data_IF_370939284510
#
_entry.id   IF_370939284510
#
_cell.length_a   1.000
_cell.length_b   1.000
_cell.length_c   1.000
_cell.angle_alpha   90.00
_cell.angle_beta   90.00
_cell.angle_gamma   90.00
#
_symmetry.space_group_name_H-M   'P 1'
#
loop_
_entity.id
_entity.type
_entity.pdbx_description
1 polymer ?
#
# COMPACT_ATOMS: atom_id res chain seq x y z
N UNK A 1 -19.46 -39.92 15.23
CA UNK A 1 -18.09 -39.96 14.28
C UNK A 1 -18.79 -38.24 12.66
N UNK A 2 -19.66 -38.90 12.16
CA UNK A 2 -20.67 -37.65 11.28
C UNK A 2 -20.59 -36.89 12.07
N UNK A 3 -21.21 -36.49 13.25
CA UNK A 3 -21.63 -35.76 13.85
C UNK A 3 -19.77 -34.24 14.26
N UNK A 4 -18.75 -35.05 14.61
CA UNK A 4 -17.76 -34.83 15.18
C UNK A 4 -17.24 -33.63 13.78
N UNK A 5 -17.53 -34.48 11.94
CA UNK A 5 -16.77 -33.72 11.59
C UNK A 5 -17.87 -32.89 10.70
N UNK A 6 -19.59 -33.00 11.51
CA UNK A 6 -20.06 -31.14 11.35
C UNK A 6 -19.78 -30.60 11.97
N UNK A 7 -19.15 -30.92 13.19
CA UNK A 7 -18.79 -29.98 14.32
C UNK A 7 -17.44 -28.97 14.00
N UNK A 8 -16.52 -29.86 13.61
CA UNK A 8 -15.18 -29.68 13.11
C UNK A 8 -15.43 -28.23 11.94
N UNK A 9 -16.46 -28.87 11.12
CA UNK A 9 -16.50 -28.24 9.61
C UNK A 9 -17.43 -26.65 9.48
N UNK A 10 -18.19 -27.07 10.72
CA UNK A 10 -18.87 -25.53 11.30
C UNK A 10 -18.59 -24.10 11.75
N UNK A 11 -16.95 -25.10 12.20
CA UNK A 11 -15.79 -24.10 13.04
C UNK A 11 -14.63 -23.27 12.22
N UNK A 12 -14.38 -24.31 11.15
CA UNK A 12 -13.50 -23.68 9.84
C UNK A 12 -14.43 -22.86 9.35
N UNK A 13 -15.56 -23.03 8.77
CA UNK A 13 -16.06 -21.87 8.32
C UNK A 13 -16.78 -20.83 8.43
N UNK A 14 -16.94 -20.76 9.76
CA UNK A 14 -17.45 -19.56 10.89
C UNK A 14 -15.73 -19.07 11.52
N UNK A 15 -15.02 -19.63 11.45
CA UNK A 15 -12.98 -18.68 11.74
C UNK A 15 -12.87 -18.06 10.61
N UNK A 16 -12.77 -18.45 8.94
CA UNK A 16 -12.78 -17.83 8.34
C UNK A 16 -13.35 -16.44 7.73
N UNK A 17 -14.60 -16.36 7.90
CA UNK A 17 -15.30 -15.61 8.24
C UNK A 17 -15.59 -14.18 9.38
N UNK A 18 -14.91 -15.00 10.46
CA UNK A 18 -14.59 -13.82 11.46
C UNK A 18 -13.38 -13.37 11.14
N UNK A 19 -12.72 -13.82 10.90
CA UNK A 19 -11.02 -13.67 10.32
C UNK A 19 -11.23 -12.31 8.86
N UNK A 20 -11.99 -12.75 8.16
CA UNK A 20 -12.41 -11.83 6.91
C UNK A 20 -12.72 -10.65 7.47
N UNK A 21 -13.70 -10.31 8.23
CA UNK A 21 -14.34 -9.77 8.51
C UNK A 21 -13.73 -8.21 9.70
N UNK A 22 -12.69 -8.84 10.70
CA UNK A 22 -11.97 -8.57 11.54
C UNK A 22 -11.12 -7.60 10.60
N UNK A 23 -10.57 -8.56 9.55
CA UNK A 23 -9.19 -7.83 8.84
C UNK A 23 -9.44 -6.87 7.81
N UNK A 24 -11.06 -6.74 7.30
CA UNK A 24 -12.13 -5.89 6.76
C UNK A 24 -12.37 -4.92 7.40
N UNK A 25 -12.85 -4.55 8.61
CA UNK A 25 -12.80 -3.38 9.20
C UNK A 25 -11.82 -2.87 10.03
N UNK A 26 -11.13 -3.58 10.10
CA UNK A 26 -9.44 -3.06 10.01
C UNK A 26 -8.85 -2.04 9.35
N UNK A 27 -8.64 -2.87 7.55
CA UNK A 27 -8.32 -1.93 6.52
C UNK A 27 -9.56 -0.85 6.21
N UNK A 28 -10.72 -0.91 6.34
CA UNK A 28 -11.77 0.36 6.29
C UNK A 28 -11.49 1.31 7.42
N UNK A 29 -10.95 0.94 8.36
CA UNK A 29 -10.96 2.01 9.08
C UNK A 29 -9.72 2.91 8.83
N UNK A 30 -8.74 2.29 8.56
CA UNK A 30 -6.96 2.99 8.19
C UNK A 30 -7.32 3.53 6.67
N UNK A 31 -8.47 3.02 5.98
CA UNK A 31 -8.95 3.94 4.46
C UNK A 31 -9.53 5.31 5.24
N UNK A 32 -10.23 5.16 5.51
CA UNK A 32 -11.09 6.24 6.37
C UNK A 32 -10.22 7.19 6.92
N UNK A 33 -9.40 6.70 8.11
CA UNK A 33 -8.09 7.32 8.56
C UNK A 33 -6.88 8.30 7.72
N UNK A 34 -6.41 7.47 6.55
CA UNK A 34 -5.82 8.18 5.52
C UNK A 34 -6.74 9.37 4.84
N UNK A 35 -7.74 8.65 4.26
CA UNK A 35 -8.55 9.77 3.60
C UNK A 35 -8.57 11.03 4.36
N UNK A 36 -9.37 11.06 5.55
CA UNK A 36 -9.04 12.20 6.54
C UNK A 36 -8.08 12.63 7.04
N UNK A 37 -6.40 12.40 7.18
CA UNK A 37 -5.41 12.41 6.61
C UNK A 37 -5.36 13.56 5.68
N UNK A 38 -5.29 13.11 4.53
CA UNK A 38 -4.95 13.92 3.07
C UNK A 38 -5.86 14.67 2.82
N UNK A 39 -6.99 14.71 3.17
CA UNK A 39 -7.67 15.73 2.94
C UNK A 39 -7.81 17.01 4.43
N UNK A 40 -8.13 16.69 5.44
CA UNK A 40 -7.85 17.55 6.59
C UNK A 40 -6.62 17.75 7.19
N UNK A 41 -5.59 17.39 7.17
CA UNK A 41 -4.19 17.50 7.67
C UNK A 41 -3.02 17.58 6.83
N UNK A 42 -3.33 16.91 5.92
CA UNK A 42 -1.48 16.89 4.85
C UNK A 42 -2.51 17.63 3.59
N UNK A 43 -3.54 18.14 3.47
CA UNK A 43 -3.81 18.87 2.15
C UNK A 43 -3.43 18.40 0.86
N UNK A 44 -3.11 16.89 0.70
CA UNK A 44 -2.35 16.49 -0.44
C UNK A 44 -2.70 15.50 -0.75
N UNK A 45 -3.82 15.50 -1.76
CA UNK A 45 -4.99 14.43 -2.24
C UNK A 45 -3.48 13.97 -3.97
N UNK A 46 -3.95 12.84 -4.41
CA UNK A 46 -2.75 11.77 -4.83
C UNK A 46 -3.43 10.59 -5.85
N UNK A 47 -2.76 10.37 -6.88
CA UNK A 47 -2.93 9.05 -7.56
C UNK A 47 -3.25 7.74 -6.44
N UNK A 48 -2.12 8.18 -5.64
CA UNK A 48 -2.28 6.55 -4.62
C UNK A 48 -3.46 6.32 -3.60
N UNK A 49 -4.00 7.63 -3.32
CA UNK A 49 -5.66 7.52 -2.77
C UNK A 49 -6.51 6.84 -3.46
N UNK A 50 -6.30 6.83 -4.87
CA UNK A 50 -7.55 6.62 -5.52
C UNK A 50 -7.32 4.64 -5.75
N UNK A 51 -6.40 4.29 -5.81
CA UNK A 51 -5.54 3.10 -6.17
C UNK A 51 -6.29 2.24 -5.04
N UNK A 52 -6.02 3.29 -3.56
CA UNK A 52 -6.07 2.05 -2.48
C UNK A 52 -7.49 2.09 -2.29
N UNK A 53 -8.61 2.89 -2.93
CA UNK A 53 -10.09 2.89 -2.29
C UNK A 53 -10.59 2.17 -3.50
N UNK A 54 -10.21 1.52 -4.84
CA UNK A 54 -10.58 0.53 -6.00
C UNK A 54 -10.01 -1.01 -5.21
N UNK A 55 -8.94 -0.89 -4.64
CA UNK A 55 -8.42 -1.90 -4.27
C UNK A 55 -9.38 -2.74 -2.69
N UNK A 56 -9.89 -1.74 -2.01
CA UNK A 56 -10.94 -2.11 -1.29
C UNK A 56 -12.09 -2.35 -1.46
N UNK A 57 -12.70 -1.57 -2.72
CA UNK A 57 -13.40 -1.96 -3.95
C UNK A 57 -14.01 -4.06 -3.90
N UNK A 58 -12.79 -3.85 -4.46
CA UNK A 58 -12.27 -5.49 -4.82
C UNK A 58 -12.04 -6.34 -3.55
N UNK A 59 -11.46 -6.18 -2.55
CA UNK A 59 -11.52 -6.19 -0.81
C UNK A 59 -13.22 -7.11 -0.78
N UNK A 60 -13.97 -6.26 -0.78
CA UNK A 60 -15.29 -5.97 -0.41
C UNK A 60 -15.68 -6.98 -1.64
N UNK A 61 -15.83 -6.91 -2.92
CA UNK A 61 -16.24 -7.99 -3.54
C UNK A 61 -16.01 -9.60 -3.55
N UNK A 62 -14.27 -9.44 -2.95
CA UNK A 62 -13.79 -11.17 -2.23
C UNK A 62 -14.89 -11.29 -1.01
N UNK A 63 -14.58 -10.68 -0.24
CA UNK A 63 -16.04 -10.70 1.07
C UNK A 63 -17.38 -11.33 0.32
N UNK A 64 -18.04 -10.62 -0.25
CA UNK A 64 -19.31 -11.31 -0.78
C UNK A 64 -18.91 -11.88 -1.24
N UNK A 65 -18.31 -12.73 -2.34
CA UNK A 65 -17.96 -13.89 -2.66
C UNK A 65 -17.66 -15.10 -1.93
N UNK A 66 -16.39 -14.72 -0.77
CA UNK A 66 -16.33 -16.07 -0.09
C UNK A 66 -17.21 -15.94 1.00
N UNK A 67 -18.46 -14.89 1.58
CA UNK A 67 -20.03 -15.24 1.70
C UNK A 67 -20.71 -16.68 1.73
N UNK A 68 -21.06 -16.11 0.19
CA UNK A 68 -21.74 -16.81 -1.13
C UNK A 68 -20.97 -18.49 -1.09
N UNK A 69 -19.52 -18.48 -0.89
CA UNK A 69 -18.96 -19.78 -0.67
C UNK A 69 -19.07 -20.42 0.58
N UNK A 70 -19.00 -19.94 1.76
CA UNK A 70 -19.82 -20.51 2.89
C UNK A 70 -20.80 -20.78 3.11
N UNK A 71 -21.58 -19.98 2.59
CA UNK A 71 -23.15 -20.55 2.51
C UNK A 71 -23.25 -21.58 1.70
N UNK A 72 -22.66 -22.14 1.03
CA UNK A 72 -22.89 -23.28 -0.08
C UNK A 72 -21.88 -24.35 0.44
N UNK A 73 -21.52 -24.39 1.59
CA UNK A 73 -20.43 -25.06 2.24
C UNK A 73 -19.28 -25.38 2.38
N UNK A 74 -18.37 -24.39 1.65
CA UNK A 74 -16.87 -24.31 1.81
C UNK A 74 -16.31 -24.31 3.15
N UNK A 75 -15.45 -25.25 3.60
CA UNK A 75 -14.65 -25.62 4.83
C UNK A 75 -15.85 -27.42 5.51
N UNK A 76 -16.60 -27.59 4.83
CA UNK A 76 -17.29 -28.87 4.65
C UNK A 76 -16.39 -29.62 4.07
N UNK A 77 -15.77 -31.24 4.60
CA UNK A 77 -15.64 -32.37 3.85
C UNK A 77 -16.90 -32.66 2.83
N UNK A 78 -16.43 -32.69 1.42
CA UNK A 78 -17.55 -33.25 0.43
C UNK A 78 -18.90 -34.18 0.74
N UNK A 79 -18.05 -34.99 1.44
CA UNK A 79 -18.93 -36.38 1.62
C UNK A 79 -19.71 -36.02 2.95
N UNK A 80 -19.92 -34.90 2.95
CA UNK A 80 -20.86 -34.02 4.42
C UNK A 80 -21.82 -33.43 3.79
N UNK A 81 -21.67 -32.89 2.68
CA UNK A 81 -22.70 -32.24 1.71
C UNK A 81 -24.20 -32.98 1.00
N UNK A 82 -25.03 -32.94 1.22
CA UNK A 82 -26.57 -33.13 0.59
C UNK A 82 -26.28 -32.29 -0.63
N UNK A 83 -26.75 -33.06 -1.94
CA UNK A 83 -26.23 -32.68 -3.30
C UNK A 83 -24.80 -32.21 -3.55
N UNK A 84 -23.87 -33.05 -3.44
CA UNK A 84 -22.46 -32.45 -3.22
C UNK A 84 -21.68 -31.95 -5.15
N UNK A 85 -22.66 -32.57 -5.68
CA UNK A 85 -22.40 -32.41 -7.43
C UNK A 85 -22.63 -30.83 -7.39
N UNK A 86 -23.69 -30.69 -6.86
CA UNK A 86 -24.23 -28.67 -7.61
C UNK A 86 -23.81 -28.32 -6.67
N UNK A 87 -23.31 -28.46 -5.19
CA UNK A 87 -22.67 -27.63 -4.60
C UNK A 87 -21.14 -27.49 -4.54
N UNK A 88 -20.28 -28.38 -4.85
CA UNK A 88 -19.05 -28.38 -5.31
C UNK A 88 -18.96 -26.93 -6.57
N UNK A 89 -20.25 -27.36 -7.90
CA UNK A 89 -20.05 -26.60 -8.92
C UNK A 89 -20.41 -25.04 -8.46
N UNK A 90 -20.94 -24.98 -7.55
CA UNK A 90 -20.99 -23.61 -7.19
C UNK A 90 -20.34 -23.53 -6.21
N UNK A 91 -19.23 -23.59 -5.50
CA UNK A 91 -18.01 -23.80 -4.67
C UNK A 91 -16.73 -23.27 -6.12
N UNK A 92 -16.44 -24.09 -7.19
CA UNK A 92 -15.42 -23.91 -7.72
C UNK A 92 -15.80 -22.47 -8.80
N UNK A 93 -16.69 -22.26 -8.69
CA UNK A 93 -17.67 -20.76 -9.84
C UNK A 93 -17.13 -19.84 -8.90
N UNK A 94 -17.53 -19.78 -7.97
CA UNK A 94 -17.54 -18.61 -6.83
C UNK A 94 -16.02 -18.48 -6.63
N UNK A 95 -15.40 -19.34 -6.57
CA UNK A 95 -14.00 -19.67 -6.06
C UNK A 95 -13.02 -18.94 -7.11
N UNK A 96 -13.67 -19.27 -8.40
CA UNK A 96 -12.70 -18.69 -9.59
C UNK A 96 -13.12 -16.93 -9.66
N UNK A 97 -13.84 -16.56 -9.12
CA UNK A 97 -14.33 -14.93 -9.28
C UNK A 97 -13.36 -14.42 -8.19
N UNK A 98 -13.33 -15.34 -6.91
CA UNK A 98 -12.71 -14.70 -5.71
C UNK A 98 -11.53 -14.20 -5.91
N UNK A 99 -11.15 -15.75 -7.15
CA UNK A 99 -9.45 -15.40 -7.43
C UNK A 99 -9.15 -14.27 -8.27
N UNK A 100 -9.75 -13.92 -9.38
CA UNK A 100 -9.70 -13.05 -10.08
C UNK A 100 -9.96 -11.67 -9.00
N UNK A 101 -10.77 -11.81 -8.16
CA UNK A 101 -11.02 -9.89 -7.38
C UNK A 101 -9.84 -10.06 -6.59
N UNK A 102 -9.14 -11.22 -6.13
CA UNK A 102 -8.37 -10.95 -4.95
C UNK A 102 -6.82 -10.59 -5.97
N UNK A 103 -6.37 -11.26 -7.46
CA UNK A 103 -5.20 -10.81 -8.25
C UNK A 103 -5.40 -9.13 -8.63
N UNK A 104 -6.79 -8.96 -8.84
CA UNK A 104 -7.02 -7.48 -8.92
C UNK A 104 -6.91 -6.97 -7.94
N UNK A 105 -7.13 -6.79 -6.48
CA UNK A 105 -6.95 -6.10 -5.72
C UNK A 105 -5.37 -6.07 -5.03
N UNK A 106 -4.52 -7.17 -5.36
CA UNK A 106 -3.03 -7.27 -5.00
C UNK A 106 -2.55 -6.55 -5.96
N UNK A 107 -2.62 -6.29 -7.26
CA UNK A 107 -2.43 -5.23 -8.22
C UNK A 107 -2.41 -4.02 -7.92
N UNK A 108 -3.82 -3.34 -7.51
CA UNK A 108 -4.19 -1.93 -7.44
C UNK A 108 -3.63 -1.74 -5.86
N UNK A 109 -3.20 -2.22 -5.06
CA UNK A 109 -2.32 -2.21 -3.62
C UNK A 109 -1.18 -1.75 -4.04
N UNK A 110 -1.13 -3.00 -4.68
CA UNK A 110 1.10 -2.25 -4.97
C UNK A 110 0.89 -1.30 -5.78
N UNK A 111 0.34 -0.95 -6.95
CA UNK A 111 0.03 0.72 -7.86
C UNK A 111 -0.03 1.55 -6.18
N UNK A 112 -0.98 1.42 -5.50
CA UNK A 112 -1.23 2.63 -4.47
C UNK A 112 0.33 2.72 -3.78
N UNK A 113 0.82 1.62 -3.20
CA UNK A 113 2.34 1.68 -2.32
C UNK A 113 3.05 2.27 -3.38
N UNK A 114 3.81 1.36 -4.40
CA UNK A 114 4.40 2.16 -5.71
C UNK A 114 4.75 3.77 -5.57
N UNK A 115 3.48 4.42 -5.98
CA UNK A 115 3.46 5.48 -6.24
C UNK A 115 2.85 6.32 -5.03
N UNK A 116 3.25 5.69 -3.98
CA UNK A 116 3.24 6.68 -2.38
C UNK A 116 5.03 6.49 -2.17
N UNK A 117 5.74 5.54 -2.76
CA UNK A 117 6.81 5.64 -2.35
C UNK A 117 7.39 6.76 -3.68
N UNK A 118 7.17 6.62 -4.68
CA UNK A 118 7.64 7.51 -5.58
C UNK A 118 7.37 9.47 -5.12
N UNK A 119 6.36 9.18 -4.39
CA UNK A 119 5.74 10.53 -3.75
C UNK A 119 6.43 11.09 -2.85
N UNK A 120 7.43 10.05 -2.00
CA UNK A 120 8.27 10.62 -0.90
C UNK A 120 9.50 10.56 -1.42
N UNK A 121 10.03 9.86 -2.17
CA UNK A 121 11.55 10.62 -3.12
C UNK A 121 11.51 10.14 -4.72
N UNK A 122 11.41 11.05 -5.18
CA UNK A 122 11.56 11.54 -7.00
C UNK A 122 13.10 11.15 -7.17
N UNK A 123 13.38 9.72 -7.50
CA UNK A 123 14.77 9.95 -8.47
C UNK A 123 14.36 9.12 -9.53
N UNK A 124 15.35 9.66 -10.75
CA UNK A 124 14.99 9.15 -12.14
C UNK A 124 15.43 6.80 -11.79
N UNK A 125 16.59 6.86 -10.60
CA UNK A 125 17.10 5.38 -10.91
C UNK A 125 15.35 4.36 -10.51
N UNK A 126 14.81 5.46 -9.26
CA UNK A 126 13.78 4.45 -8.15
C UNK A 126 12.54 4.61 -9.09
N UNK A 127 12.24 5.99 -10.45
CA UNK A 127 11.31 5.71 -11.43
C UNK A 127 11.31 4.77 -12.12
N UNK A 128 12.23 4.79 -12.66
CA UNK A 128 12.82 3.26 -13.78
C UNK A 128 12.56 1.78 -12.84
N UNK A 129 13.50 1.57 -11.68
CA UNK A 129 12.60 0.49 -10.85
C UNK A 129 11.26 0.43 -10.78
N UNK A 130 11.00 0.63 -10.23
CA UNK A 130 9.69 0.75 -9.78
C UNK A 130 8.41 0.85 -10.72
N UNK A 131 8.62 1.43 -11.62
CA UNK A 131 8.16 1.82 -13.06
C UNK A 131 8.10 0.05 -13.52
N UNK A 132 9.37 -0.35 -13.77
CA UNK A 132 9.89 -1.81 -14.39
C UNK A 132 8.92 -2.98 -13.65
N UNK A 133 8.81 -2.48 -12.02
CA UNK A 133 7.89 -3.81 -11.40
C UNK A 133 6.81 -3.71 -11.36
N UNK A 134 6.24 -2.57 -11.29
CA UNK A 134 4.75 -2.78 -11.72
C UNK A 134 4.46 -3.09 -13.12
N UNK A 135 4.92 -2.27 -14.18
CA UNK A 135 4.83 -3.18 -15.63
C UNK A 135 5.01 -5.05 -15.44
N UNK A 136 5.87 -5.35 -14.91
CA UNK A 136 5.88 -6.88 -14.93
C UNK A 136 4.77 -7.09 -13.81
N UNK A 137 4.33 -6.43 -12.75
CA UNK A 137 3.39 -7.26 -12.25
C UNK A 137 2.11 -7.01 -12.93
N UNK A 138 1.92 -6.11 -14.17
CA UNK A 138 0.42 -6.15 -14.83
C UNK A 138 0.59 -6.82 -16.00
N UNK A 139 1.40 -7.62 -16.40
CA UNK A 139 1.79 -8.30 -17.39
C UNK A 139 1.30 -10.03 -16.92
N UNK A 140 1.84 -10.23 -15.73
CA UNK A 140 1.69 -11.25 -14.67
C UNK A 140 0.32 -10.99 -14.48
N UNK A 141 -0.68 -10.37 -14.09
CA UNK A 141 -1.81 -10.48 -13.68
C UNK A 141 -2.54 -10.58 -15.03
N UNK A 142 -2.16 -9.78 -16.10
CA UNK A 142 -2.86 -10.00 -17.19
C UNK A 142 -3.09 -11.22 -17.84
N UNK A 143 -1.82 -12.26 -17.88
CA UNK A 143 -1.48 -13.66 -17.91
C UNK A 143 -2.36 -14.81 -17.46
N UNK A 144 -2.53 -14.03 -16.21
CA UNK A 144 -3.37 -15.11 -15.43
C UNK A 144 -4.87 -15.11 -15.77
N UNK A 145 -4.76 -13.58 -15.51
CA UNK A 145 -6.54 -13.45 -15.89
C UNK A 145 -6.76 -14.30 -17.43
N UNK A 146 -5.96 -13.72 -18.37
CA UNK A 146 -5.90 -14.41 -19.59
C UNK A 146 -6.02 -15.77 -19.68
N UNK A 147 -5.16 -17.05 -18.70
CA UNK A 147 -5.03 -18.37 -18.36
C UNK A 147 -6.06 -18.90 -17.88
N UNK A 148 -6.81 -18.35 -16.70
CA UNK A 148 -8.13 -18.13 -15.74
C UNK A 148 -9.07 -18.48 -16.61
N UNK A 149 -9.44 -17.26 -17.78
CA UNK A 149 -10.59 -17.17 -18.84
C UNK A 149 -10.56 -18.20 -19.83
N UNK A 150 -9.48 -18.74 -19.81
CA UNK A 150 -8.88 -19.75 -21.05
C UNK A 150 -8.53 -21.49 -20.69
N UNK A 151 -8.77 -21.81 -19.08
CA UNK A 151 -8.46 -22.66 -18.53
C UNK A 151 -9.55 -23.70 -19.35
N UNK A 152 -10.60 -23.44 -19.34
CA UNK A 152 -11.69 -24.42 -20.64
C UNK A 152 -12.60 -23.86 -21.33
N UNK A 153 -12.34 -24.09 -22.11
CA UNK A 153 -13.55 -23.61 -23.59
C UNK A 153 -14.17 -24.71 -23.73
N UNK A 154 -16.00 -24.44 -23.38
CA UNK A 154 -15.84 -23.09 -22.65
C UNK A 154 -15.87 -23.26 -21.15
N UNK A 155 -15.81 -21.61 -20.89
CA UNK A 155 -15.34 -21.56 -19.18
C UNK A 155 -15.75 -22.50 -18.36
N UNK A 156 -17.36 -22.34 -18.72
CA UNK A 156 -18.66 -22.72 -17.52
C UNK A 156 -18.38 -24.61 -17.54
N UNK A 157 -17.17 -25.24 -18.45
CA UNK A 157 -16.81 -26.76 -18.21
C UNK A 157 -15.70 -26.70 -16.88
N UNK A 158 -15.28 -25.80 -16.32
CA UNK A 158 -14.53 -25.34 -15.32
C UNK A 158 -15.02 -26.24 -13.96
N UNK A 159 -16.32 -25.40 -14.11
CA UNK A 159 -16.91 -26.51 -12.94
C UNK A 159 -17.65 -27.36 -13.37
N UNK A 160 -18.69 -26.61 -14.10
CA UNK A 160 -19.97 -28.22 -15.29
C UNK A 160 -19.44 -28.93 -15.69
N UNK A 161 -18.23 -30.30 -15.35
CA UNK A 161 -17.91 -30.94 -16.37
C UNK A 161 -18.89 -31.84 -17.18
N UNK A 162 -20.42 -31.60 -17.48
CA UNK A 162 -21.48 -32.02 -18.48
C UNK A 162 -21.37 -31.45 -19.53
N UNK A 163 -20.98 -29.96 -19.94
CA UNK A 163 -20.78 -29.33 -20.86
C UNK A 163 -19.83 -29.54 -21.92
N UNK A 164 -20.05 -30.20 -22.96
CA UNK A 164 -19.10 -30.63 -23.93
C UNK A 164 -17.90 -29.56 -24.48
N UNK A 165 -16.63 -29.68 -24.41
CA UNK A 165 -15.50 -28.91 -24.68
C UNK A 165 -14.19 -29.08 -24.39
N UNK A 166 -13.41 -28.36 -24.06
CA UNK A 166 -11.49 -29.28 -23.98
C UNK A 166 -11.31 -28.15 -22.84
N UNK A 167 -10.75 -28.32 -21.76
CA UNK A 167 -9.69 -28.03 -20.66
C UNK A 167 -8.17 -27.88 -20.77
N UNK A 168 -7.32 -27.12 -20.17
CA UNK A 168 -6.00 -27.22 -20.38
C UNK A 168 -5.85 -28.06 -18.97
N UNK A 169 -4.18 -29.00 -19.17
CA UNK A 169 -4.23 -29.90 -18.23
C UNK A 169 -3.75 -29.21 -17.14
N UNK A 170 -4.65 -29.93 -16.06
CA UNK A 170 -3.91 -28.77 -14.69
C UNK A 170 -2.66 -28.80 -14.58
N UNK A 171 -1.65 -29.19 -14.80
CA UNK A 171 0.02 -29.24 -14.66
C UNK A 171 0.17 -27.45 -15.17
N UNK A 172 -0.60 -27.46 -16.58
CA UNK A 172 0.08 -26.01 -17.07
C UNK A 172 -0.97 -25.37 -16.55
N UNK A 173 -1.54 -25.01 -15.91
CA UNK A 173 -2.07 -23.89 -15.32
C UNK A 173 -1.45 -23.92 -14.07
N UNK A 174 -1.10 -24.74 -12.91
CA UNK A 174 -0.24 -24.51 -11.88
C UNK A 174 0.83 -24.32 -12.23
N UNK A 175 1.78 -24.55 -13.16
CA UNK A 175 3.37 -24.19 -13.59
C UNK A 175 3.21 -22.30 -13.93
N UNK A 176 2.07 -22.07 -14.98
CA UNK A 176 1.81 -20.39 -14.76
C UNK A 176 1.71 -19.83 -13.47
N UNK A 177 0.71 -20.28 -12.42
CA UNK A 177 0.11 -19.83 -11.04
C UNK A 177 1.45 -19.96 -10.42
N UNK A 178 2.37 -21.08 -10.18
CA UNK A 178 3.88 -21.03 -9.77
C UNK A 178 4.37 -19.52 -9.89
N UNK A 179 4.73 -19.77 -11.35
CA UNK A 179 5.75 -18.34 -12.12
C UNK A 179 5.17 -16.95 -11.63
N UNK A 180 3.81 -16.88 -11.65
CA UNK A 180 3.35 -15.40 -11.24
C UNK A 180 3.58 -15.48 -9.74
N UNK A 181 3.05 -16.27 -9.12
CA UNK A 181 3.73 -16.10 -7.38
C UNK A 181 5.17 -16.04 -7.48
N UNK A 182 6.30 -16.20 -7.82
CA UNK A 182 7.24 -16.09 -7.68
C UNK A 182 7.63 -14.89 -8.01
N UNK A 183 7.15 -14.37 -9.26
CA UNK A 183 7.34 -12.87 -9.19
C UNK A 183 6.58 -11.96 -8.01
N UNK A 184 5.31 -12.57 -7.98
CA UNK A 184 4.91 -12.26 -6.71
C UNK A 184 5.84 -11.60 -5.48
N UNK A 185 6.24 -12.53 -4.99
CA UNK A 185 7.45 -12.72 -4.16
C UNK A 185 8.12 -11.99 -4.02
N UNK A 186 8.69 -11.65 -5.41
CA UNK A 186 10.25 -10.94 -5.91
C UNK A 186 9.97 -9.39 -5.34
N UNK A 187 8.39 -9.13 -6.52
CA UNK A 187 8.24 -7.29 -5.98
C UNK A 187 7.58 -7.09 -4.78
N UNK A 188 6.76 -8.48 -3.47
CA UNK A 188 6.55 -7.64 -2.09
C UNK A 188 7.97 -7.63 -1.17
N UNK A 189 9.07 -8.35 -1.98
CA UNK A 189 10.43 -8.00 -1.39
C UNK A 189 11.10 -6.67 -1.47
N UNK A 190 10.86 -6.55 -3.09
CA UNK A 190 11.66 -5.34 -3.51
C UNK A 190 10.50 -4.24 -2.91
N UNK A 191 9.22 -4.07 -2.46
CA UNK A 191 8.48 -2.95 -2.29
C UNK A 191 8.40 -2.91 -0.79
N UNK A 192 8.81 -3.88 -0.12
CA UNK A 192 9.40 -4.00 1.30
C UNK A 192 10.67 -3.17 1.71
N UNK A 193 11.89 -3.84 0.86
CA UNK A 193 12.91 -3.20 0.78
C UNK A 193 13.45 -2.08 0.32
N UNK A 194 12.12 -1.57 -0.31
CA UNK A 194 12.16 0.18 -0.79
C UNK A 194 12.30 1.42 0.38
N UNK A 195 11.38 1.21 1.16
CA UNK A 195 11.76 2.20 2.38
C UNK A 195 12.58 2.39 3.14
N UNK A 196 13.25 1.36 3.63
CA UNK A 196 14.48 1.09 4.03
C UNK A 196 15.89 1.79 3.49
N UNK A 197 15.86 1.62 1.77
CA UNK A 197 16.94 1.64 1.34
C UNK A 197 16.68 3.19 0.90
N UNK A 198 15.82 4.00 1.12
CA UNK A 198 14.93 5.33 0.96
C UNK A 198 16.30 6.34 2.07
N UNK A 199 15.50 5.31 2.98
CA UNK A 199 15.70 6.23 4.47
C UNK A 199 17.28 5.82 5.08
N UNK A 200 17.94 5.12 4.98
CA UNK A 200 19.15 4.89 5.32
C UNK A 200 20.56 5.45 5.61
N UNK A 201 20.24 6.40 4.18
CA UNK A 201 21.01 7.61 4.42
C UNK A 201 20.60 8.84 4.99
N UNK A 202 19.78 9.08 5.75
CA UNK A 202 19.02 10.03 6.72
C UNK A 202 19.09 10.12 8.15
N UNK A 203 18.79 10.95 9.11
CA UNK A 203 18.94 10.77 10.32
C UNK A 203 17.55 10.85 10.49
N UNK A 204 17.08 9.51 10.39
CA UNK A 204 15.53 9.11 11.51
C UNK A 204 14.86 9.66 12.51
N UNK A 205 14.47 10.26 13.13
CA UNK A 205 13.79 10.17 14.45
C UNK A 205 13.04 8.63 14.80
N UNK A 206 13.20 8.51 16.67
CA UNK A 206 13.19 7.10 17.13
C UNK A 206 11.68 6.60 16.28
N UNK A 207 10.44 7.34 16.43
CA UNK A 207 9.39 6.97 16.37
C UNK A 207 8.81 6.87 15.22
N UNK A 208 9.94 7.00 13.71
CA UNK A 208 9.86 6.64 12.66
C UNK A 208 10.41 5.53 12.33
N UNK A 209 11.36 5.48 13.05
CA UNK A 209 11.94 3.60 12.85
C UNK A 209 11.09 2.60 13.45
N UNK A 210 9.95 3.02 14.33
CA UNK A 210 9.10 1.67 14.43
C UNK A 210 8.27 2.03 13.42
N UNK A 211 7.48 2.82 12.92
CA UNK A 211 6.80 2.67 11.42
C UNK A 211 7.90 1.63 10.41
N UNK A 212 8.73 2.52 9.61
CA UNK A 212 9.62 1.34 9.22
C UNK A 212 9.45 0.00 9.32
N UNK A 213 10.11 -0.57 10.65
CA UNK A 213 9.60 -1.76 11.02
C UNK A 213 8.42 -2.28 10.86
N UNK A 214 7.66 -2.02 11.68
CA UNK A 214 6.22 -2.78 11.13
C UNK A 214 5.56 -2.91 9.74
N UNK A 215 5.90 -1.70 8.78
CA UNK A 215 6.08 -1.89 7.55
C UNK A 215 6.72 -3.47 6.65
N UNK A 216 7.98 -3.82 7.16
CA UNK A 216 8.77 -4.36 7.38
C UNK A 216 8.19 -6.21 7.47
N UNK A 217 7.88 -6.24 8.65
CA UNK A 217 6.90 -7.30 9.29
C UNK A 217 5.91 -7.40 8.70
N UNK A 218 5.12 -6.40 7.98
CA UNK A 218 3.98 -7.19 7.26
C UNK A 218 4.16 -7.51 5.70
N UNK A 219 5.22 -6.92 5.43
CA UNK A 219 5.98 -6.65 4.14
C UNK A 219 6.17 -8.75 3.96
N UNK A 220 6.79 -8.74 4.71
CA UNK A 220 7.20 -10.37 5.15
C UNK A 220 6.31 -11.47 5.43
N UNK A 221 4.81 -10.83 6.33
CA UNK A 221 3.78 -11.72 6.52
C UNK A 221 3.32 -12.02 5.02
N UNK A 222 3.06 -10.68 4.07
CA UNK A 222 2.72 -11.20 3.28
C UNK A 222 3.32 -11.90 1.94
N UNK A 223 4.92 -11.81 2.05
CA UNK A 223 5.53 -12.94 1.33
C UNK A 223 5.54 -14.49 1.28
N UNK A 224 5.50 -14.31 2.89
CA UNK A 224 5.15 -16.27 3.63
C UNK A 224 3.83 -16.43 3.30
N UNK A 225 2.95 -15.59 3.11
CA UNK A 225 1.49 -16.09 3.17
C UNK A 225 1.35 -16.55 1.86
N UNK A 226 1.92 -15.73 0.62
CA UNK A 226 1.96 -15.89 -0.76
C UNK A 226 2.82 -17.70 -0.79
N UNK A 227 4.02 -17.64 -0.18
CA UNK A 227 4.88 -18.80 -0.58
C UNK A 227 3.92 -20.50 0.21
N UNK A 228 3.44 -20.26 1.47
CA UNK A 228 2.37 -20.97 1.76
C UNK A 228 1.28 -21.45 1.16
N UNK A 229 0.82 -20.42 0.36
CA UNK A 229 -0.37 -20.44 -0.15
C UNK A 229 0.12 -21.33 -1.67
N UNK A 230 0.89 -21.07 -2.55
CA UNK A 230 1.63 -21.94 -3.31
C UNK A 230 1.74 -23.16 -2.87
N UNK A 231 2.69 -23.53 -1.82
CA UNK A 231 2.45 -25.06 -1.10
C UNK A 231 1.03 -25.48 -1.44
N UNK A 232 0.23 -25.29 -0.48
CA UNK A 232 -1.11 -25.55 -0.83
C UNK A 232 -1.64 -25.67 -2.00
N UNK A 233 -1.22 -24.76 -2.82
CA UNK A 233 -2.39 -25.25 -4.09
C UNK A 233 -1.53 -26.28 -5.04
N UNK A 234 -0.22 -26.64 -4.46
CA UNK A 234 0.13 -27.69 -5.21
C UNK A 234 -0.28 -29.09 -4.55
N UNK A 235 -0.65 -28.92 -3.23
CA UNK A 235 -1.20 -30.19 -2.69
C UNK A 235 -3.04 -30.47 -3.23
N UNK A 236 -3.60 -29.47 -3.77
CA UNK A 236 -4.99 -30.00 -4.26
C UNK A 236 -5.43 -30.96 -5.05
N UNK A 237 -4.37 -32.20 -4.81
CA UNK A 237 -4.46 -33.59 -5.44
C UNK A 237 -4.88 -34.08 -4.73
N UNK A 238 -5.74 -34.31 -3.55
CA UNK A 238 -6.12 -34.94 -2.41
C UNK A 238 -7.23 -35.06 -2.87
N UNK A 239 -8.60 -35.88 -1.99
CA UNK A 239 -9.92 -36.34 -2.26
C UNK A 239 -10.92 -35.64 -1.54
N UNK A 240 -10.25 -34.70 -0.65
CA UNK A 240 -10.99 -33.32 0.22
C UNK A 240 -10.66 -31.96 -0.66
N UNK A 241 -10.88 -31.77 -1.97
CA UNK A 241 -10.61 -30.84 -2.50
C UNK A 241 -11.13 -29.17 -2.28
N UNK A 242 -12.43 -29.49 -1.32
CA UNK A 242 -12.90 -27.94 -0.59
C UNK A 242 -12.50 -28.07 0.73
N UNK A 243 -12.08 -28.85 1.16
CA UNK A 243 -11.29 -28.77 3.01
C UNK A 243 -9.76 -28.11 2.32
N UNK A 244 -9.00 -28.34 1.47
CA UNK A 244 -7.67 -27.84 1.40
C UNK A 244 -7.57 -26.30 0.39
N UNK A 245 -8.56 -25.73 -0.31
CA UNK A 245 -9.02 -24.77 -1.09
C UNK A 245 -9.65 -24.38 0.26
N UNK A 246 -9.44 -23.96 1.54
CA UNK A 246 -10.04 -23.03 2.76
C UNK A 246 -8.81 -22.51 3.18
N UNK A 247 -7.69 -23.69 3.60
CA UNK A 247 -6.38 -23.26 3.85
C UNK A 247 -5.87 -22.11 2.66
N UNK A 248 -5.84 -22.34 1.33
CA UNK A 248 -5.64 -21.87 0.10
C UNK A 248 -6.29 -20.34 0.30
N UNK A 249 -7.50 -20.32 1.04
CA UNK A 249 -8.23 -18.66 1.35
C UNK A 249 -8.01 -17.92 2.03
N UNK A 250 -7.87 -18.48 2.82
CA UNK A 250 -7.18 -17.64 4.49
C UNK A 250 -6.22 -17.10 4.23
N UNK A 251 -5.17 -18.09 3.61
CA UNK A 251 -3.78 -17.35 2.97
C UNK A 251 -3.78 -16.28 2.21
N UNK A 252 -4.91 -16.37 1.17
CA UNK A 252 -5.16 -15.39 0.42
C UNK A 252 -5.64 -13.99 0.80
N UNK A 253 -6.32 -14.21 2.16
CA UNK A 253 -7.23 -13.12 3.20
C UNK A 253 -5.84 -12.38 3.78
N UNK A 254 -5.12 -13.12 4.05
CA UNK A 254 -4.16 -12.83 5.10
C UNK A 254 -2.84 -12.17 4.27
N UNK A 255 -2.48 -12.27 2.83
CA UNK A 255 -1.71 -11.75 1.78
C UNK A 255 -2.42 -10.41 1.18
N UNK A 256 -3.65 -10.05 1.14
CA UNK A 256 -4.66 -8.91 0.85
C UNK A 256 -4.56 -7.91 1.90
N UNK A 257 -5.55 -8.34 3.02
CA UNK A 257 -5.44 -7.68 4.38
C UNK A 257 -3.73 -6.93 4.99
N UNK A 258 -2.92 -7.84 4.92
CA UNK A 258 -1.38 -7.36 5.17
C UNK A 258 -1.09 -6.02 4.50
N UNK A 259 -0.90 -6.93 2.98
CA UNK A 259 -1.07 -5.57 2.03
C UNK A 259 -1.65 -4.41 2.09
N UNK A 260 -2.82 -4.60 2.38
CA UNK A 260 -3.84 -2.74 2.48
C UNK A 260 -3.39 -2.20 4.01
N UNK A 261 -3.07 -2.83 4.79
CA UNK A 261 -3.05 -2.33 6.21
C UNK A 261 -1.24 -1.67 6.01
N UNK A 262 -0.52 -2.55 5.60
CA UNK A 262 1.29 -1.83 4.93
C UNK A 262 0.87 -0.66 4.49
N UNK A 263 -0.14 -0.76 2.83
CA UNK A 263 -0.10 0.63 2.04
C UNK A 263 -1.07 2.03 3.06
N UNK A 264 -1.54 1.62 3.78
CA UNK A 264 -1.92 2.85 4.90
C UNK A 264 -1.60 3.25 6.27
N UNK A 265 -0.29 2.91 6.86
CA UNK A 265 0.29 2.78 7.71
C UNK A 265 1.40 4.34 7.33
N UNK A 266 1.52 4.30 6.51
CA UNK A 266 2.55 5.82 5.71
C UNK A 266 1.70 6.75 5.80
N UNK A 267 0.35 6.92 5.42
CA UNK A 267 -0.17 7.56 5.81
C UNK A 267 -0.48 8.18 7.23
N UNK A 268 -0.75 6.96 8.54
CA UNK A 268 -0.60 7.95 9.63
C UNK A 268 0.16 8.62 10.51
N UNK A 269 1.47 7.77 9.62
CA UNK A 269 2.55 8.91 10.19
C UNK A 269 2.68 10.70 10.17
N UNK A 270 2.03 11.54 9.92
CA UNK A 270 1.53 12.90 10.50
C UNK A 270 0.79 12.96 11.45
N UNK A 271 0.13 11.81 11.78
CA UNK A 271 -0.69 12.21 13.39
C UNK A 271 -0.15 12.07 14.57
N UNK A 272 0.71 10.69 14.19
CA UNK A 272 1.65 9.98 15.52
C UNK A 272 2.64 11.50 15.63
N UNK A 273 3.21 12.07 14.81
CA UNK A 273 3.90 13.25 14.85
C UNK A 273 3.83 14.97 15.07
N UNK A 274 2.25 14.89 15.20
CA UNK A 274 1.88 16.08 15.78
C UNK A 274 1.92 15.88 17.18
N UNK A 275 2.41 16.01 17.69
CA UNK A 275 2.25 16.53 19.15
C UNK A 275 1.52 17.63 19.30
N UNK A 276 0.43 18.11 20.41
CA UNK A 276 -0.35 18.89 20.80
C UNK A 276 0.85 20.21 20.45
N UNK A 277 0.67 20.78 19.77
CA UNK A 277 1.64 22.95 20.36
C UNK A 277 0.73 23.18 21.80
N UNK A 278 1.41 22.16 23.07
CA UNK A 278 0.88 22.96 24.06
C UNK A 278 1.20 24.18 23.73
N UNK A 279 0.53 25.34 24.18
CA UNK A 279 0.41 26.67 23.91
C UNK A 279 1.62 27.19 24.96
N UNK A 280 2.63 27.53 24.11
CA UNK A 280 3.69 28.07 24.94
C UNK A 280 3.51 29.24 25.10
N UNK A 281 2.92 30.12 26.25
CA UNK A 281 1.95 31.03 26.71
C UNK A 281 3.81 32.26 26.35
N UNK A 282 3.89 32.91 25.65
CA UNK A 282 4.63 33.76 25.41
C UNK A 282 4.43 34.80 26.36
N UNK A 283 4.62 34.85 27.62
CA UNK A 283 4.56 36.25 28.23
C UNK A 283 5.35 37.27 27.99
N UNK A 284 4.54 38.08 27.42
CA UNK A 284 5.08 39.35 27.14
C UNK A 284 4.97 40.16 27.99
N UNK A 285 6.21 40.68 28.43
CA UNK A 285 6.67 41.78 29.69
C UNK A 285 6.12 42.84 28.83
N UNK A 286 5.44 43.76 28.77
CA UNK A 286 5.76 45.14 28.75
C UNK A 286 6.83 46.04 28.84
N UNK A 287 7.64 46.13 27.67
CA UNK A 287 8.76 47.25 28.03
C UNK A 287 8.00 48.84 27.84
N UNK A 288 8.08 49.35 29.03
CA UNK A 288 7.26 50.55 29.40
C UNK A 288 8.74 52.05 29.06
N UNK A 289 8.38 52.80 28.27
CA UNK A 289 9.19 53.40 27.72
C UNK A 289 9.39 54.74 28.94
N UNK A 290 10.28 55.75 29.01
CA UNK A 290 9.79 56.84 29.92
C UNK A 290 11.61 57.37 29.71
N UNK A 291 11.07 58.48 29.00
CA UNK A 291 12.67 59.14 28.54
C UNK A 291 13.11 60.49 30.23
N UNK A 292 14.21 60.34 30.42
CA UNK A 292 14.82 61.54 31.43
C UNK A 292 16.28 61.88 30.72
N UNK A 293 16.01 63.12 30.18
CA UNK A 293 16.98 63.47 29.61
C UNK A 293 17.65 65.14 30.76
N UNK A 294 19.18 64.68 31.17
CA UNK A 294 19.52 66.23 31.60
C UNK A 294 20.80 65.45 31.56
N UNK A 295 21.57 66.56 31.32
CA UNK A 295 23.22 67.46 31.85
C UNK A 295 24.31 66.39 32.44
N UNK A 296 25.18 66.86 31.53
CA UNK A 296 26.56 67.32 31.74
C UNK A 296 27.00 67.33 32.71
N UNK A 297 28.80 66.57 33.03
CA UNK A 297 29.69 67.08 33.62
C UNK A 297 31.21 66.17 33.23
N UNK A 298 31.95 67.20 33.19
CA UNK A 298 33.51 66.89 32.58
C UNK A 298 34.25 66.94 34.03
N UNK A 299 34.90 65.80 33.50
CA UNK A 299 36.29 65.60 34.66
C UNK A 299 37.29 64.28 33.62
N UNK A 300 38.49 65.33 33.71
CA UNK A 300 39.17 64.34 33.03
C UNK A 300 40.88 63.38 33.75
N UNK A 301 40.95 62.23 33.13
CA UNK A 301 41.93 61.45 33.45
C UNK A 301 42.45 61.06 32.17
N UNK A 302 44.01 61.54 32.06
CA UNK A 302 45.30 60.71 31.02
C UNK A 302 45.27 59.21 31.19
N UNK A 303 45.78 58.70 29.92
CA UNK A 303 46.71 58.81 28.98
C UNK A 303 47.38 56.60 29.74
N UNK A 304 48.08 56.28 28.87
CA UNK A 304 47.78 55.36 27.27
C UNK A 304 47.99 53.83 27.84
N UNK A 305 47.45 53.08 26.31
CA UNK A 305 48.19 52.22 25.86
C UNK A 305 48.09 51.85 24.31
N UNK A 306 49.07 51.50 23.99
CA UNK A 306 49.48 51.04 22.62
C UNK A 306 48.32 49.57 22.11
N UNK A 307 47.57 50.03 20.78
CA UNK A 307 48.15 49.34 19.77
C UNK A 307 47.83 49.09 17.94
N UNK A 308 48.11 49.70 17.18
CA UNK A 308 47.23 49.71 15.64
C UNK A 308 47.22 48.18 15.72
N UNK A 309 46.00 47.76 14.70
CA UNK A 309 45.72 47.17 13.74
C UNK A 309 44.79 47.22 12.91
N UNK A 310 44.91 46.95 11.34
CA UNK A 310 43.51 47.69 10.64
C UNK A 310 42.56 46.95 10.45
N UNK A 311 41.62 47.50 9.81
CA UNK A 311 40.46 46.83 8.74
C UNK A 311 39.83 45.36 8.71
N UNK A 312 39.02 45.73 9.19
CA UNK A 312 37.96 45.57 7.91
C UNK A 312 36.42 45.54 8.28
N UNK A 313 35.56 46.13 8.24
CA UNK A 313 33.84 45.88 7.78
C UNK A 313 33.57 47.00 7.44
N UNK A 314 32.89 46.33 5.74
CA UNK A 314 31.29 47.89 5.16
C UNK A 314 30.69 46.91 4.26
N UNK A 315 29.60 45.98 4.89
CA UNK A 315 28.97 45.55 4.35
C UNK A 315 27.93 46.33 2.95
N UNK A 316 28.35 46.01 1.45
CA UNK A 316 28.13 46.96 0.48
C UNK A 316 27.95 46.16 -0.63
N UNK A 317 27.54 44.95 -0.98
CA UNK A 317 26.90 44.65 -1.90
C UNK A 317 25.95 43.83 -1.92
N UNK A 318 24.88 43.63 -0.83
CA UNK A 318 23.75 42.74 -0.85
C UNK A 318 22.88 43.27 -1.45
N UNK A 319 22.59 44.28 -2.39
CA UNK A 319 21.74 45.10 -2.97
C UNK A 319 21.66 44.60 -4.54
N UNK A 320 22.71 43.77 -4.87
CA UNK A 320 22.46 43.71 -6.43
C UNK A 320 21.62 41.85 -6.73
N UNK A 321 21.55 41.10 -6.51
CA UNK A 321 21.20 39.76 -6.41
C UNK A 321 19.67 40.12 -6.43
N UNK A 322 19.16 40.70 -5.57
CA UNK A 322 17.42 40.72 -5.85
C UNK A 322 16.64 41.27 -6.41
N UNK A 323 16.84 41.55 -7.78
CA UNK A 323 16.37 42.18 -9.16
C UNK A 323 16.04 41.22 -10.03
N UNK A 324 16.82 39.94 -10.10
CA UNK A 324 17.03 39.20 -11.53
C UNK A 324 15.93 38.26 -12.05
N UNK A 325 14.87 38.24 -10.74
CA UNK A 325 14.20 37.02 -10.98
C UNK A 325 12.54 37.38 -10.81
N UNK A 326 12.08 38.50 -10.75
CA UNK A 326 10.61 39.31 -10.94
C UNK A 326 10.67 39.78 -12.24
N UNK A 327 10.28 39.04 -13.38
CA UNK A 327 9.07 39.58 -14.36
C UNK A 327 9.03 38.43 -15.49
N UNK A 328 8.01 38.53 -16.20
CA UNK A 328 7.64 37.57 -17.35
C UNK A 328 7.73 38.15 -18.52
N UNK A 329 8.05 37.35 -19.49
CA UNK A 329 7.98 37.48 -21.07
C UNK A 329 6.72 37.55 -21.43
N UNK A 330 6.32 38.36 -22.47
CA UNK A 330 4.63 37.65 -23.26
C UNK A 330 4.69 38.98 -24.67
N UNK A 331 4.51 38.61 -24.98
CA UNK A 331 4.24 38.61 -27.41
C UNK A 331 4.91 39.45 -28.08
N UNK A 332 5.18 39.43 -29.20
CA UNK A 332 5.68 39.87 -30.17
C UNK A 332 5.20 38.47 -31.12
N UNK A 333 4.35 38.45 -32.56
CA UNK A 333 3.76 39.00 -33.72
C UNK A 333 5.18 39.76 -34.42
N UNK A 334 4.77 39.56 -36.12
CA UNK A 334 4.07 38.37 -36.93
C UNK A 334 5.08 38.51 -38.31
N UNK A 335 4.98 38.13 -39.34
CA UNK A 335 3.76 37.23 -39.60
C UNK A 335 3.86 36.99 -41.01
N UNK A 336 2.57 36.71 -41.88
CA UNK A 336 2.16 36.44 -43.76
C UNK A 336 2.68 35.55 -44.47
N UNK A 337 1.88 35.31 -45.15
CA UNK A 337 2.27 34.98 -46.51
C UNK A 337 2.49 33.66 -47.23
N UNK A 338 1.70 32.98 -48.18
CA UNK A 338 2.25 32.44 -49.55
C UNK A 338 3.00 31.01 -49.53
N UNK A 339 2.70 29.87 -49.71
CA UNK A 339 2.24 29.49 -51.43
C UNK A 339 1.32 28.38 -50.88
#
# INVERSE_FOLDING_TARGET
MATDASTSSHSTTAGILAEYYILFFIALALIVLRIYVRLRVAKNWGWDDYYIIVAWIFLLIGLVLVQIEADLGLGRHLHTLEDPEDKELGILKFNTFFQMANVLCTLFTKYSISIFILRIRDSKRLRWVLGFLMALMTLATIAVIVVLSVSCIPLRRLWDKTVPGTCLPLVTVYNVAYVQSGFTIVIDLCLTTAPILILWNVKVKRGRKTFICLLMSLGLIATVSNALRNYFQNGLTTSDMTYDMTGVTVLAILELCSGIIAANIPACMPLFTRRPKTARTTTCLPNGGGDYMMHTKSAAADTPSSSIRNNASLDAEDNVSLRRLTQPSKVATDGAHAV
#
